data_IF_039675921456
#
_entry.id   IF_039675921456
#
_cell.length_a   1.000
_cell.length_b   1.000
_cell.length_c   1.000
_cell.angle_alpha   90.00
_cell.angle_beta   90.00
_cell.angle_gamma   90.00
#
_symmetry.space_group_name_H-M   'P 1'
#
loop_
_entity.id
_entity.type
_entity.pdbx_description
1 polymer ?
#
# COMPACT_ATOMS: atom_id res chain seq x y z
N UNK A 1 0.35 10.14 -5.47
CA UNK A 1 0.44 10.75 -7.01
C UNK A 1 -0.11 9.88 -8.29
N UNK A 2 -0.48 10.66 -8.99
CA UNK A 2 -0.63 10.03 -10.80
C UNK A 2 0.61 9.33 -11.11
N UNK A 3 1.69 9.88 -10.78
CA UNK A 3 3.24 9.96 -11.01
C UNK A 3 3.65 8.33 -9.87
N UNK A 4 3.35 8.32 -9.07
CA UNK A 4 3.69 7.14 -8.18
C UNK A 4 3.45 5.91 -8.67
N UNK A 5 1.79 5.84 -9.20
CA UNK A 5 0.82 4.40 -9.97
C UNK A 5 1.99 4.67 -11.37
N UNK A 6 2.16 5.36 -12.14
CA UNK A 6 2.52 5.54 -13.51
C UNK A 6 4.36 4.86 -12.94
N UNK A 7 4.84 5.22 -12.33
CA UNK A 7 5.44 3.95 -11.93
C UNK A 7 5.97 3.12 -11.33
N UNK A 8 4.60 2.53 -10.48
CA UNK A 8 4.58 1.07 -10.25
C UNK A 8 3.49 0.56 -10.88
N UNK A 9 3.24 0.72 -12.19
CA UNK A 9 2.57 -0.14 -13.25
C UNK A 9 3.08 0.87 -14.36
N UNK A 10 3.93 0.41 -15.51
CA UNK A 10 4.73 0.88 -16.48
C UNK A 10 4.12 0.39 -17.68
N UNK A 11 2.96 -1.28 -17.59
CA UNK A 11 2.77 -1.12 -18.47
C UNK A 11 1.25 -0.73 -18.54
N UNK A 12 0.84 -0.55 -20.27
CA UNK A 12 -0.28 -0.36 -20.42
C UNK A 12 -1.35 -1.53 -20.83
N UNK A 13 -2.48 -1.88 -20.16
CA UNK A 13 -3.22 -3.15 -20.12
C UNK A 13 -2.75 -4.34 -19.44
N UNK A 14 -1.81 -4.14 -18.10
CA UNK A 14 -1.36 -5.38 -17.54
C UNK A 14 -2.39 -5.82 -16.78
N UNK A 15 -2.25 -7.50 -16.34
CA UNK A 15 -2.71 -7.76 -15.83
C UNK A 15 -2.24 -7.68 -14.18
N UNK A 16 -3.30 -6.80 -13.66
CA UNK A 16 -3.44 -6.24 -12.06
C UNK A 16 -4.23 -7.06 -10.67
N UNK A 17 -3.24 -7.57 -9.63
CA UNK A 17 -3.85 -7.85 -8.52
C UNK A 17 -3.49 -6.60 -7.58
N UNK A 18 -5.16 -6.48 -7.39
CA UNK A 18 -5.09 -5.32 -6.11
C UNK A 18 -5.56 -6.16 -4.54
N UNK A 19 -4.15 -6.09 -3.73
CA UNK A 19 -4.29 -7.06 -2.84
C UNK A 19 -4.29 -6.47 -1.58
N UNK A 20 -6.03 -6.60 -0.90
CA UNK A 20 -6.40 -5.83 0.32
C UNK A 20 -7.32 -4.86 0.09
N UNK A 21 -8.64 -4.62 0.79
CA UNK A 21 -9.17 -3.37 1.20
C UNK A 21 -8.16 -2.34 1.51
N UNK A 22 -7.28 -2.12 1.82
CA UNK A 22 -5.81 -0.98 1.85
C UNK A 22 -5.22 -0.34 0.14
N UNK A 23 -6.06 -1.05 -0.58
CA UNK A 23 -5.93 -0.63 -1.88
C UNK A 23 -6.86 0.05 -2.51
N UNK A 24 -8.26 0.28 -1.65
CA UNK A 24 -9.59 1.53 -2.47
C UNK A 24 -8.71 2.38 -2.28
N UNK A 25 -8.61 3.18 -1.88
CA UNK A 25 -8.07 4.45 -2.40
C UNK A 25 -7.27 4.20 -3.97
N UNK A 26 -6.69 3.31 -4.30
CA UNK A 26 -5.62 3.43 -5.61
C UNK A 26 -6.34 2.78 -6.89
N UNK A 27 -7.98 1.96 -6.58
CA UNK A 27 -8.48 1.45 -7.52
C UNK A 27 -9.05 2.01 -8.15
N UNK A 28 -9.70 3.49 -7.86
CA UNK A 28 -10.28 4.24 -9.35
C UNK A 28 -9.19 4.54 -10.11
N UNK A 29 -8.00 5.11 -9.77
CA UNK A 29 -6.65 5.66 -10.37
C UNK A 29 -6.22 4.17 -11.25
N UNK A 30 -6.48 3.24 -11.05
CA UNK A 30 -5.79 1.90 -11.78
C UNK A 30 -6.54 1.48 -12.70
N UNK A 31 -8.28 1.65 -12.46
CA UNK A 31 -8.98 1.37 -13.30
C UNK A 31 -8.88 1.94 -14.54
N UNK A 32 -8.64 3.78 -14.24
CA UNK A 32 -8.63 5.24 -15.13
C UNK A 32 -7.28 4.53 -16.16
N UNK A 33 -6.55 3.80 -15.90
CA UNK A 33 -5.34 3.37 -16.31
C UNK A 33 -5.42 2.52 -17.75
N UNK A 34 -6.32 1.51 -17.97
CA UNK A 34 -7.08 0.89 -18.38
C UNK A 34 -6.05 -0.97 -18.22
N UNK A 35 -6.12 -1.03 -17.31
CA UNK A 35 -5.61 -2.02 -16.82
C UNK A 35 -6.71 -3.42 -16.47
N UNK A 36 -5.84 -4.41 -16.75
CA UNK A 36 -7.13 -5.52 -16.36
C UNK A 36 -7.20 -5.79 -14.89
N UNK A 37 -7.80 -5.33 -13.99
CA UNK A 37 -7.67 -5.09 -12.31
C UNK A 37 -8.38 -6.32 -11.94
N UNK A 38 -8.04 -6.99 -10.95
CA UNK A 38 -8.33 -7.79 -9.92
C UNK A 38 -8.38 -7.04 -8.57
N UNK A 39 -9.64 -7.28 -7.78
CA UNK A 39 -9.80 -7.01 -6.97
C UNK A 39 -9.93 -8.00 -5.35
N UNK A 40 -9.00 -8.34 -4.23
CA UNK A 40 -9.08 -8.95 -3.79
C UNK A 40 -9.06 -9.14 -2.35
N UNK A 41 -9.87 -9.46 -1.68
CA UNK A 41 -9.99 -9.28 0.02
C UNK A 41 -10.22 -10.32 0.47
N UNK A 42 -9.67 -11.14 1.82
CA UNK A 42 -10.29 -12.11 2.31
C UNK A 42 -11.62 -11.82 3.39
N UNK A 43 -11.85 -10.43 3.39
CA UNK A 43 -13.12 -9.96 3.62
C UNK A 43 -13.94 -9.57 2.46
N UNK A 44 -15.26 -10.38 2.43
CA UNK A 44 -16.39 -9.83 1.37
C UNK A 44 -16.68 -8.12 1.20
N UNK A 45 -16.60 -8.07 2.41
CA UNK A 45 -16.86 -6.49 2.71
C UNK A 45 -15.46 -5.48 1.77
N UNK A 46 -14.71 -5.78 2.22
CA UNK A 46 -13.29 -5.31 1.36
C UNK A 46 -13.44 -5.65 0.02
N UNK A 47 -13.58 -6.50 -0.36
CA UNK A 47 -13.61 -6.64 -2.22
C UNK A 47 -15.34 -5.54 -2.22
N UNK A 48 -16.33 -5.79 -2.24
CA UNK A 48 -17.03 -4.73 -2.25
C UNK A 48 -16.81 -3.26 -2.52
N UNK A 49 -16.15 -2.45 -1.55
CA UNK A 49 -15.70 -1.46 -1.10
C UNK A 49 -15.02 -1.06 -2.45
N UNK A 50 -13.84 -2.24 -2.57
CA UNK A 50 -12.63 -2.08 -3.61
C UNK A 50 -13.78 -1.80 -4.86
N UNK A 51 -14.95 -3.01 -5.61
CA UNK A 51 -15.52 -2.93 -6.26
C UNK A 51 -16.32 -1.33 -6.89
N UNK A 52 -16.58 -0.59 -5.35
CA UNK A 52 -17.59 0.78 -5.14
C UNK A 52 -16.55 1.79 -6.06
N UNK A 53 -15.78 1.30 -6.36
CA UNK A 53 -14.39 2.57 -6.83
C UNK A 53 -13.89 2.18 -8.12
N UNK A 54 -13.96 0.92 -8.37
CA UNK A 54 -13.48 -0.27 -9.94
C UNK A 54 -14.73 -0.89 -10.20
N UNK A 55 -15.85 -0.73 -10.87
CA UNK A 55 -16.75 -1.47 -11.19
C UNK A 55 -16.19 -3.02 -12.11
N UNK A 56 -15.50 -2.64 -13.55
CA UNK A 56 -14.95 -3.50 -14.11
C UNK A 56 -13.80 -4.60 -12.97
N UNK A 57 -13.60 -4.30 -12.30
CA UNK A 57 -12.32 -5.15 -11.71
C UNK A 57 -13.29 -6.43 -10.95
N UNK A 58 -12.22 -7.60 -11.57
CA UNK A 58 -12.59 -8.87 -11.19
C UNK A 58 -12.95 -9.36 -9.49
N UNK A 59 -13.96 -9.30 -8.64
CA UNK A 59 -14.03 -9.32 -7.62
C UNK A 59 -13.19 -10.71 -7.41
N UNK A 60 -12.54 -11.03 -6.20
CA UNK A 60 -11.92 -12.88 -5.52
C UNK A 60 -11.93 -12.39 -4.25
N UNK A 61 -12.19 -13.05 -3.26
CA UNK A 61 -12.32 -13.32 -1.63
C UNK A 61 -11.53 -14.61 -1.62
N UNK A 62 -10.23 -14.13 -0.81
CA UNK A 62 -9.14 -15.07 -0.69
C UNK A 62 -8.08 -14.87 0.16
N UNK A 63 -7.69 -15.49 1.05
CA UNK A 63 -6.04 -14.96 1.57
C UNK A 63 -5.42 -14.91 0.34
N UNK A 64 -4.37 -14.07 1.35
CA UNK A 64 -2.95 -13.64 0.44
C UNK A 64 -2.15 -14.97 0.23
N UNK A 65 -1.99 -15.65 1.17
CA UNK A 65 -1.17 -16.83 1.08
C UNK A 65 -1.61 -17.93 0.48
N UNK A 66 -2.90 -17.94 -0.17
CA UNK A 66 -3.45 -18.95 -0.98
C UNK A 66 -4.54 -18.29 -1.44
N UNK A 67 -4.17 -17.80 -2.72
CA UNK A 67 -4.94 -17.49 -3.92
C UNK A 67 -5.39 -18.03 -5.22
N UNK A 68 -7.01 -18.16 -5.44
CA UNK A 68 -6.96 -18.72 -6.33
C UNK A 68 -7.23 -18.48 -7.59
N UNK A 69 -5.93 -18.55 -8.08
CA UNK A 69 -5.39 -18.46 -9.26
C UNK A 69 -4.31 -19.36 -10.27
N UNK A 70 -4.38 -19.51 -10.88
CA UNK A 70 -3.41 -19.97 -12.17
C UNK A 70 -2.23 -19.87 -12.14
N UNK A 71 -1.03 -20.15 -11.48
CA UNK A 71 0.48 -19.79 -11.81
C UNK A 71 0.59 -19.04 -12.75
N UNK A 72 1.38 -17.67 -12.61
CA UNK A 72 1.47 -16.68 -13.94
C UNK A 72 0.37 -16.18 -14.57
N UNK A 73 -0.25 -15.67 -13.29
CA UNK A 73 -1.60 -15.08 -14.36
C UNK A 73 -1.12 -13.57 -14.16
N UNK A 74 -0.52 -12.68 -13.25
CA UNK A 74 -0.31 -11.17 -13.37
C UNK A 74 0.71 -10.69 -13.53
N UNK A 75 0.62 -9.45 -14.40
CA UNK A 75 2.36 -8.72 -14.33
C UNK A 75 2.59 -8.08 -13.29
N UNK A 76 1.23 -7.92 -12.46
CA UNK A 76 1.75 -7.09 -11.04
C UNK A 76 0.76 -7.39 -10.34
N UNK A 77 1.35 -7.49 -9.27
CA UNK A 77 0.54 -7.59 -7.68
C UNK A 77 0.72 -6.04 -7.08
N UNK A 78 -0.17 -5.73 -6.63
CA UNK A 78 -0.31 -4.23 -6.29
C UNK A 78 -0.79 -4.49 -4.58
N UNK A 79 0.21 -4.15 -3.44
CA UNK A 79 0.00 -4.05 -1.96
C UNK A 79 -0.01 -2.20 -1.59
N UNK A 80 -0.67 -2.24 -1.16
CA UNK A 80 -0.43 -0.71 -0.41
C UNK A 80 -1.10 -0.86 1.16
N UNK A 81 0.15 -0.21 1.37
CA UNK A 81 0.09 0.02 3.27
C UNK A 81 -0.26 -1.19 4.35
N UNK A 82 -0.28 -2.26 3.85
CA UNK A 82 -0.22 -3.29 3.82
C UNK A 82 0.43 -4.43 4.07
N UNK A 83 1.54 -4.31 3.65
CA UNK A 83 2.56 -5.10 3.07
C UNK A 83 2.76 -5.93 4.71
N UNK A 84 3.38 -4.88 5.80
CA UNK A 84 4.06 -5.42 7.11
C UNK A 84 2.56 -6.51 8.53
N UNK A 85 1.78 -6.39 7.34
CA UNK A 85 0.08 -7.60 7.94
C UNK A 85 0.64 -8.63 7.52
N UNK A 86 1.45 -8.59 6.47
CA UNK A 86 1.69 -10.53 6.18
C UNK A 86 2.71 -10.69 6.39
N UNK A 87 2.95 -12.48 6.86
CA UNK A 87 4.51 -13.22 6.76
C UNK A 87 4.79 -13.20 5.83
N UNK A 88 5.90 -12.94 5.29
CA UNK A 88 6.58 -12.87 4.54
C UNK A 88 7.18 -14.34 3.82
N UNK A 89 7.78 -14.67 4.73
CA UNK A 89 7.78 -16.68 4.47
C UNK A 89 6.79 -17.36 3.99
N UNK A 90 5.05 -16.57 4.31
CA UNK A 90 4.53 -17.37 4.06
C UNK A 90 3.35 -16.97 2.48
N UNK A 91 3.69 -15.59 2.07
CA UNK A 91 2.85 -14.53 2.01
C UNK A 91 4.04 -14.83 0.09
N UNK A 92 4.99 -14.57 0.42
CA UNK A 92 6.09 -14.15 -1.13
C UNK A 92 5.95 -15.56 -1.72
N UNK A 93 6.15 -16.62 -1.41
CA UNK A 93 5.56 -17.77 -2.40
C UNK A 93 4.63 -17.74 -3.55
N UNK A 94 3.69 -17.38 -2.63
CA UNK A 94 2.18 -17.86 -3.03
C UNK A 94 2.35 -15.97 -4.71
N UNK A 95 2.53 -15.10 -4.09
CA UNK A 95 3.04 -13.76 -4.82
C UNK A 95 3.71 -14.25 -6.13
N UNK A 96 4.91 -15.09 -5.98
CA UNK A 96 5.96 -15.38 -6.94
C UNK A 96 5.24 -16.04 -7.92
N UNK A 97 4.29 -17.19 -7.32
CA UNK A 97 3.51 -17.78 -8.09
C UNK A 97 2.58 -17.67 -8.89
N UNK A 98 1.72 -16.38 -8.62
CA UNK A 98 0.79 -16.19 -9.45
C UNK A 98 1.27 -14.90 -10.50
N UNK A 99 2.47 -14.27 -10.61
CA UNK A 99 3.17 -13.27 -10.90
C UNK A 99 4.37 -14.22 -12.10
N UNK A 100 3.57 -13.86 -13.38
CA UNK A 100 4.47 -13.57 -14.57
C UNK A 100 5.97 -13.62 -14.56
N UNK A 101 6.49 -14.46 -15.57
CA UNK A 101 8.18 -14.00 -15.98
C UNK A 101 8.29 -12.77 -15.70
N UNK A 102 8.84 -12.11 -15.09
CA UNK A 102 9.46 -10.58 -15.19
C UNK A 102 8.07 -10.02 -14.73
N UNK A 103 7.50 -10.30 -14.10
CA UNK A 103 6.24 -9.26 -13.70
C UNK A 103 6.82 -8.58 -11.87
N UNK A 104 6.22 -8.38 -11.48
CA UNK A 104 7.10 -7.20 -10.52
C UNK A 104 5.54 -7.22 -9.14
N UNK A 105 5.67 -7.14 -7.77
CA UNK A 105 5.41 -6.83 -6.87
C UNK A 105 5.76 -5.34 -6.45
N UNK A 106 4.51 -4.16 -6.41
CA UNK A 106 4.20 -2.80 -6.55
C UNK A 106 4.02 -2.96 -5.06
N UNK A 107 4.59 -2.21 -4.28
CA UNK A 107 4.47 -1.45 -2.67
C UNK A 107 4.31 -0.60 -3.01
N UNK A 108 3.53 0.37 -1.86
CA UNK A 108 3.20 1.64 -1.88
C UNK A 108 3.01 2.32 -0.33
N UNK A 109 3.96 2.88 0.23
CA UNK A 109 3.23 3.62 1.91
C UNK A 109 2.97 4.62 1.89
N UNK A 110 2.17 5.70 2.16
CA UNK A 110 1.92 6.55 2.42
C UNK A 110 1.71 7.41 3.87
N UNK A 111 3.30 8.27 4.23
CA UNK A 111 3.45 8.77 5.36
C UNK A 111 3.00 9.99 5.27
N UNK A 112 2.89 11.08 6.73
CA UNK A 112 3.02 12.68 6.34
C UNK A 112 4.14 12.84 6.70
N UNK A 113 4.53 13.88 5.70
CA UNK A 113 6.03 14.68 5.56
C UNK A 113 6.13 15.69 7.03
N UNK A 114 6.77 15.17 7.94
CA UNK A 114 7.06 15.78 9.23
C UNK A 114 8.25 16.57 9.21
N UNK A 115 8.92 17.00 7.89
CA UNK A 115 10.06 17.61 7.86
C UNK A 115 9.63 19.24 7.85
N UNK A 116 8.35 19.09 7.55
CA UNK A 116 7.38 20.61 7.36
C UNK A 116 7.21 21.41 8.54
N UNK A 117 7.71 22.42 9.03
CA UNK A 117 7.24 22.49 10.49
C UNK A 117 6.23 22.48 11.22
N UNK A 118 4.55 23.23 10.74
CA UNK A 118 3.77 22.96 11.20
C UNK A 118 3.09 21.46 11.51
N UNK A 119 3.63 20.49 10.29
CA UNK A 119 3.45 19.21 10.85
C UNK A 119 3.80 18.02 11.61
N UNK A 120 5.59 19.34 11.80
CA UNK A 120 5.98 19.02 13.08
C UNK A 120 5.28 18.91 14.61
N UNK A 121 4.90 20.37 14.57
CA UNK A 121 3.85 20.53 15.70
C UNK A 121 2.62 20.02 15.44
N UNK A 122 2.16 19.66 14.97
CA UNK A 122 0.46 19.39 15.07
C UNK A 122 0.92 17.14 15.63
N UNK A 123 2.23 16.93 14.84
CA UNK A 123 2.69 15.61 16.01
C UNK A 123 3.15 15.71 17.08
N UNK A 124 3.55 16.76 17.45
CA UNK A 124 4.14 17.04 19.14
C UNK A 124 2.60 17.54 19.74
N UNK A 125 2.04 17.60 19.20
CA UNK A 125 0.61 17.92 19.89
C UNK A 125 -0.27 16.89 19.86
N UNK A 126 0.04 15.47 18.65
CA UNK A 126 -0.74 15.14 18.88
C UNK A 126 0.11 13.23 20.19
N UNK A 127 1.30 14.01 20.22
CA UNK A 127 2.05 12.84 20.96
C UNK A 127 1.88 13.07 22.51
N UNK A 128 1.22 14.76 23.00
CA UNK A 128 0.60 14.96 24.15
C UNK A 128 -0.33 13.83 24.92
N UNK A 129 -1.11 13.37 23.96
CA UNK A 129 -2.22 12.52 24.31
C UNK A 129 -1.92 10.55 23.95
N UNK A 130 -1.60 10.67 22.65
CA UNK A 130 -0.70 8.89 22.57
C UNK A 130 0.72 9.20 21.76
N UNK A 131 1.71 8.93 22.91
CA UNK A 131 3.16 9.16 22.74
C UNK A 131 3.48 8.45 21.34
N UNK A 132 2.73 7.29 21.06
CA UNK A 132 2.94 6.32 19.96
C UNK A 132 2.08 7.17 18.45
N UNK A 133 1.51 8.09 18.49
CA UNK A 133 0.84 9.19 17.62
C UNK A 133 1.63 9.37 16.37
N UNK A 134 1.38 8.83 15.37
CA UNK A 134 2.45 9.05 14.24
C UNK A 134 3.81 8.89 14.00
N UNK A 135 4.06 8.12 15.05
CA UNK A 135 5.54 7.06 15.08
C UNK A 135 5.26 6.03 13.67
N UNK A 136 6.18 5.99 13.10
CA UNK A 136 6.26 4.82 12.19
C UNK A 136 6.29 5.28 10.60
N UNK A 137 7.90 4.96 10.29
CA UNK A 137 7.80 4.36 9.14
C UNK A 137 7.50 2.91 8.78
N UNK A 138 6.28 2.55 8.99
CA UNK A 138 5.85 1.07 9.09
C UNK A 138 6.68 0.24 7.51
N UNK A 139 6.68 0.88 6.61
CA UNK A 139 6.77 0.55 5.25
C UNK A 139 8.43 -0.18 5.50
N UNK A 140 9.52 0.68 5.87
CA UNK A 140 10.85 0.32 5.86
C UNK A 140 10.84 -0.97 6.15
N UNK A 141 10.63 -1.49 7.34
CA UNK A 141 10.71 -2.22 7.79
C UNK A 141 10.37 -3.82 7.64
N UNK A 142 9.16 -3.38 7.16
CA UNK A 142 8.47 -4.75 5.91
C UNK A 142 9.37 -5.09 5.01
N UNK A 143 9.98 -4.01 4.31
CA UNK A 143 10.49 -4.37 3.07
C UNK A 143 11.86 -4.91 3.20
N UNK A 144 12.05 -4.71 4.66
CA UNK A 144 13.84 -5.62 4.54
C UNK A 144 13.57 -6.94 4.15
N UNK A 145 12.35 -7.53 4.70
CA UNK A 145 12.18 -9.19 3.83
C UNK A 145 11.96 -8.88 2.89
N UNK A 146 11.87 -7.99 2.16
CA UNK A 146 12.29 -8.41 0.41
C UNK A 146 13.55 -8.45 -0.35
N UNK A 147 14.65 -7.88 0.72
CA UNK A 147 15.86 -7.40 0.27
C UNK A 147 16.50 -8.76 0.57
N UNK A 148 15.92 -9.48 0.95
CA UNK A 148 16.78 -10.71 1.33
C UNK A 148 16.04 -11.96 0.52
N UNK A 149 15.11 -12.27 0.00
CA UNK A 149 14.03 -12.92 -0.43
C UNK A 149 14.77 -13.26 -1.70
N UNK A 150 15.18 -14.68 -2.10
CA UNK A 150 15.73 -15.15 -3.35
C UNK A 150 14.85 -14.91 -4.24
N UNK A 151 13.32 -14.77 -4.02
CA UNK A 151 12.22 -15.16 -5.02
C UNK A 151 12.17 -13.66 -5.80
N UNK A 152 12.56 -12.58 -4.98
CA UNK A 152 12.33 -11.10 -5.30
C UNK A 152 13.84 -10.58 -4.73
N UNK A 153 14.35 -10.64 -5.79
CA UNK A 153 16.01 -10.40 -5.57
C UNK A 153 16.53 -8.74 -6.16
N UNK A 154 15.64 -8.33 -6.79
CA UNK A 154 15.81 -6.73 -7.15
C UNK A 154 14.79 -6.17 -6.56
N UNK A 155 15.25 -5.48 -5.75
CA UNK A 155 14.42 -3.99 -5.01
C UNK A 155 14.83 -2.69 -5.42
N UNK A 156 13.43 -1.75 -6.39
CA UNK A 156 13.86 -0.62 -6.24
C UNK A 156 12.75 0.11 -5.73
N UNK A 157 13.44 1.36 -5.01
CA UNK A 157 12.67 2.59 -4.38
C UNK A 157 12.84 4.17 -5.25
N UNK A 158 11.19 4.22 -5.10
CA UNK A 158 11.41 5.36 -5.71
C UNK A 158 10.28 6.49 -4.39
N UNK A 159 10.63 7.81 -3.96
CA UNK A 159 9.60 8.37 -3.12
C UNK A 159 9.13 9.29 -3.99
N UNK A 160 8.01 9.77 -4.12
CA UNK A 160 6.81 11.11 -4.02
C UNK A 160 6.41 11.73 -3.21
N UNK A 161 6.41 12.95 -3.39
CA UNK A 161 5.23 13.76 -2.88
C UNK A 161 4.29 14.11 -3.23
N UNK A 162 3.14 14.27 -2.22
CA UNK A 162 1.57 14.54 -2.60
C UNK A 162 1.47 16.00 -1.48
N UNK A 163 0.93 16.75 -2.01
CA UNK A 163 0.02 17.64 -1.09
C UNK A 163 -1.26 17.69 -1.42
N UNK A 164 -1.59 17.41 0.39
CA UNK A 164 -3.30 17.70 -0.23
C UNK A 164 -4.25 18.92 0.85
N UNK A 165 -4.82 19.18 0.06
CA UNK A 165 -5.90 20.28 0.65
C UNK A 165 -5.95 20.04 1.68
N UNK A 166 -6.30 20.84 3.06
CA UNK A 166 -6.85 20.65 4.41
C UNK A 166 -7.84 22.09 4.63
N UNK A 167 -8.80 22.10 5.08
CA UNK A 167 -9.38 23.08 5.55
C UNK A 167 -9.24 23.06 7.21
N UNK A 168 -9.85 24.03 8.51
CA UNK A 168 -9.50 23.99 9.72
C UNK A 168 -10.54 22.84 10.20
N UNK A 169 -11.47 22.69 9.29
CA UNK A 169 -12.74 21.67 9.91
C UNK A 169 -12.15 20.29 9.95
N UNK A 170 -11.63 20.18 8.27
CA UNK A 170 -11.06 18.62 8.18
C UNK A 170 -9.71 18.34 8.92
N UNK A 171 -9.00 19.16 9.07
CA UNK A 171 -8.01 19.12 10.23
C UNK A 171 -8.48 18.62 11.40
N UNK A 172 -9.29 18.82 12.63
CA UNK A 172 -10.24 18.90 13.47
C UNK A 172 -10.49 17.56 13.22
N UNK A 173 -12.03 17.16 12.62
CA UNK A 173 -12.29 16.22 12.33
C UNK A 173 -11.16 15.32 11.90
N UNK A 174 -10.36 15.22 11.07
CA UNK A 174 -8.84 13.85 11.07
C UNK A 174 -8.34 13.82 12.49
N UNK A 175 -8.21 14.79 13.45
CA UNK A 175 -7.57 14.91 14.99
C UNK A 175 -8.48 13.83 15.70
N UNK A 176 -9.84 14.23 15.73
CA UNK A 176 -11.12 13.82 16.38
C UNK A 176 -11.07 12.20 15.99
N UNK A 177 -10.76 12.02 14.89
CA UNK A 177 -11.48 10.38 14.62
C UNK A 177 -9.88 9.85 14.60
N UNK A 178 -9.17 10.00 15.37
CA UNK A 178 -7.60 9.47 16.00
C UNK A 178 -7.62 8.94 17.24
N UNK A 179 -8.28 9.67 17.70
CA UNK A 179 -8.66 9.43 19.41
C UNK A 179 -9.66 9.30 19.70
N UNK A 180 -10.84 8.34 19.07
CA UNK A 180 -12.33 8.22 19.53
C UNK A 180 -12.17 7.67 21.26
N UNK A 181 -11.57 6.79 21.72
CA UNK A 181 -11.31 7.12 23.76
C UNK A 181 -10.99 8.14 24.22
N UNK A 182 -10.64 9.27 23.79
CA UNK A 182 -9.85 10.40 24.37
C UNK A 182 -11.10 10.95 25.10
N UNK A 183 -11.41 10.82 26.82
CA UNK A 183 -12.50 11.79 27.10
C UNK A 183 -12.47 13.02 26.64
N UNK A 184 -14.01 13.68 26.88
CA UNK A 184 -14.52 14.72 26.16
C UNK A 184 -13.65 16.21 26.61
N UNK A 185 -13.19 16.50 27.90
CA UNK A 185 -12.34 17.36 28.06
C UNK A 185 -10.90 17.51 27.56
N UNK A 186 -10.13 16.60 27.63
CA UNK A 186 -8.61 16.30 27.02
C UNK A 186 -8.96 16.17 25.41
N UNK A 187 -9.91 15.74 24.85
CA UNK A 187 -10.00 16.11 23.39
C UNK A 187 -10.51 17.68 22.74
N UNK A 188 -11.05 18.20 23.44
CA UNK A 188 -11.41 19.65 23.44
C UNK A 188 -10.51 20.30 23.32
N UNK A 189 -9.04 20.16 24.46
CA UNK A 189 -8.19 21.14 24.64
C UNK A 189 -7.44 20.76 23.51
N UNK A 190 -6.77 19.48 23.14
CA UNK A 190 -6.57 19.00 22.06
C UNK A 190 -6.69 19.03 20.86
N UNK A 191 -8.09 19.82 20.42
CA UNK A 191 -8.82 20.35 19.19
C UNK A 191 -8.48 21.61 19.41
N UNK A 192 -8.62 22.45 20.35
CA UNK A 192 -8.60 24.21 20.54
C UNK A 192 -6.67 24.03 20.39
N UNK A 193 -5.91 23.46 20.69
CA UNK A 193 -4.66 23.63 20.38
C UNK A 193 -4.33 23.34 19.04
N UNK A 194 -5.02 22.07 18.38
CA UNK A 194 -4.81 21.49 17.10
C UNK A 194 -5.89 23.30 16.27
N UNK A 195 -6.38 23.67 16.65
CA UNK A 195 -7.12 25.09 15.88
C UNK A 195 -6.07 26.24 15.92
N UNK A 196 -5.52 26.20 17.05
CA UNK A 196 -4.51 27.45 17.31
C UNK A 196 -3.62 27.36 16.22
N UNK A 197 -2.89 26.46 16.07
CA UNK A 197 -2.34 25.59 15.45
C UNK A 197 -2.14 25.92 13.97
N UNK A 198 -3.96 25.72 13.39
CA UNK A 198 -3.99 25.61 12.03
C UNK A 198 -4.22 27.06 11.60
N UNK A 199 -4.56 28.13 12.77
CA UNK A 199 -4.43 29.36 12.48
C UNK A 199 -3.34 30.33 11.95
N UNK A 200 -2.54 29.49 12.94
CA UNK A 200 -1.42 30.32 13.25
C UNK A 200 -0.41 30.00 11.86
N UNK A 201 -0.95 28.80 11.22
CA UNK A 201 0.03 27.96 9.77
C UNK A 201 -0.28 28.48 8.76
N UNK A 202 -2.18 28.69 8.21
CA UNK A 202 -2.73 29.00 7.25
C UNK A 202 -2.25 30.56 6.93
N UNK A 203 -1.86 30.69 5.88
CA UNK A 203 -1.78 31.83 4.84
C UNK A 203 -2.54 31.94 3.83
N UNK A 204 -3.13 33.28 4.09
CA UNK A 204 -4.16 33.55 2.82
C UNK A 204 -3.99 33.11 1.92
N UNK A 205 -4.20 33.18 0.48
CA UNK A 205 -5.47 32.51 0.64
C UNK A 205 -5.20 30.61 1.00
N UNK A 206 -6.81 30.50 1.88
CA UNK A 206 -6.75 29.14 2.58
C UNK A 206 -6.78 27.92 1.20
N UNK A 207 -6.64 26.77 1.54
CA UNK A 207 -6.46 25.58 2.43
C UNK A 207 -5.01 25.60 2.80
N UNK A 208 -4.40 25.18 3.48
CA UNK A 208 -3.45 24.30 3.99
C UNK A 208 -2.70 23.32 3.27
N UNK A 209 -1.62 23.19 2.55
CA UNK A 209 -1.26 21.98 2.31
C UNK A 209 -0.54 20.70 3.16
N UNK A 210 -1.21 19.69 3.49
CA UNK A 210 -0.55 18.69 4.25
C UNK A 210 0.17 18.03 3.39
N UNK A 211 1.61 17.63 3.60
CA UNK A 211 2.27 17.33 2.45
C UNK A 211 2.22 15.60 3.04
N UNK A 212 2.70 14.89 2.44
CA UNK A 212 2.82 13.54 1.97
C UNK A 212 3.80 13.19 1.48
N UNK A 213 4.66 12.40 2.03
CA UNK A 213 5.94 11.26 1.22
C UNK A 213 5.09 10.05 0.97
N UNK A 214 5.24 9.71 -0.36
CA UNK A 214 4.38 8.42 -0.98
C UNK A 214 6.01 7.75 -1.56
N UNK A 215 6.29 6.41 -0.18
CA UNK A 215 7.22 5.77 -0.78
C UNK A 215 6.95 4.28 -1.38
N UNK A 216 7.43 4.53 -2.39
CA UNK A 216 7.09 3.28 -3.41
C UNK A 216 8.34 1.77 -3.35
N UNK A 217 7.77 0.46 -3.59
CA UNK A 217 8.87 -0.33 -4.26
C UNK A 217 8.36 -1.18 -5.21
N UNK A 218 9.29 -1.60 -6.08
CA UNK A 218 9.31 -2.29 -7.15
C UNK A 218 10.19 -3.75 -7.03
N UNK A 219 9.83 -4.72 -6.97
CA UNK A 219 10.97 -6.01 -6.90
C UNK A 219 10.14 -7.30 -8.04
N UNK A 220 11.13 -7.44 -8.53
CA UNK A 220 10.55 -8.69 -9.64
C UNK A 220 10.39 -9.95 -9.38
N UNK A 221 10.19 -10.72 -9.53
CA UNK A 221 10.12 -12.04 -9.34
C UNK A 221 11.04 -12.83 -10.25
N UNK A 222 11.69 -14.01 -9.36
CA UNK A 222 12.38 -14.55 -9.69
C UNK A 222 12.08 -16.33 -9.33
N UNK A 223 11.83 -17.16 -10.80
CA UNK A 223 11.12 -18.44 -10.39
C UNK A 223 12.07 -19.54 -10.41
N UNK A 224 13.45 -19.00 -10.48
CA UNK A 224 14.32 -19.94 -10.60
C UNK A 224 14.43 -20.85 -9.65
N UNK A 225 14.12 -20.61 -8.27
CA UNK A 225 13.95 -21.13 -6.96
C UNK A 225 12.92 -21.92 -6.79
N UNK A 226 11.21 -21.77 -7.28
CA UNK A 226 10.32 -22.36 -7.17
C UNK A 226 10.67 -23.34 -8.18
N UNK A 227 11.65 -23.42 -9.72
CA UNK A 227 11.81 -24.71 -10.20
C UNK A 227 13.02 -25.47 -9.79
N UNK A 228 13.70 -25.34 -9.10
CA UNK A 228 14.57 -25.64 -8.52
C UNK A 228 14.76 -27.23 -7.73
N UNK A 229 13.26 -27.86 -7.48
CA UNK A 229 13.19 -28.64 -7.07
C UNK A 229 12.39 -29.69 -8.01
N UNK A 230 12.44 -29.26 -9.00
CA UNK A 230 12.16 -30.18 -10.57
C UNK A 230 13.25 -31.22 -11.22
N UNK A 231 14.28 -31.39 -10.45
CA UNK A 231 15.39 -32.10 -11.06
C UNK A 231 15.08 -33.54 -11.27
N UNK A 232 14.40 -33.04 -12.79
CA UNK A 232 14.10 -34.45 -13.69
C UNK A 232 15.08 -35.52 -13.42
N UNK A 233 14.69 -36.87 -13.41
CA UNK A 233 16.18 -37.91 -13.05
C UNK A 233 16.98 -37.93 -14.43
N UNK A 234 17.60 -38.16 -14.41
CA UNK A 234 18.87 -37.94 -15.61
C UNK A 234 18.19 -39.14 -16.92
N UNK A 235 17.73 -39.96 -16.64
CA UNK A 235 17.06 -41.26 -17.48
C UNK A 235 15.89 -41.37 -17.51
N UNK A 236 15.47 -39.81 -18.03
CA UNK A 236 14.70 -39.37 -19.45
C UNK A 236 13.41 -40.37 -19.38
N UNK A 237 12.07 -39.76 -19.20
CA UNK A 237 10.85 -40.07 -19.11
C UNK A 237 10.98 -41.39 -20.46
N UNK A 238 11.05 -42.61 -20.05
CA UNK A 238 10.50 -43.62 -21.23
C UNK A 238 9.17 -43.99 -21.01
N UNK A 239 8.33 -43.22 -22.70
CA UNK A 239 6.85 -43.35 -22.83
C UNK A 239 7.15 -44.77 -23.16
N UNK A 240 6.66 -45.80 -22.44
CA UNK A 240 6.22 -47.22 -23.30
C UNK A 240 4.65 -46.70 -23.90
N UNK A 241 4.61 -46.95 -25.18
CA UNK A 241 3.73 -46.62 -26.16
C UNK A 241 3.11 -48.18 -25.81
#
# INVERSE_FOLDING_TARGET
PATALDWLIDQPGAQVLALGRTCVPLMRMLSDRGVRLTANDPDPSGVRRMLARAPRALPTVADAVKLPFVPCAFDVVVINQSFHTHDPETVLPELARVLKPGGHLALSYTIRDDSVPWVRRLVTLMRTVDPQAMTGDYGSASVEALEGSPLFPTLERRDFRLWAPINRASMLDMVARRFPELGEDRLSELLASVAALYDDSARKPEPLLLPYRVSCWRSWVDHSELTSGLALPDDGLQITL
#
